data_IF_140969460556
#
_entry.id   IF_140969460556
#
_cell.length_a   1.000
_cell.length_b   1.000
_cell.length_c   1.000
_cell.angle_alpha   90.00
_cell.angle_beta   90.00
_cell.angle_gamma   90.00
#
_symmetry.space_group_name_H-M   'P 1'
#
loop_
_entity.id
_entity.type
_entity.pdbx_description
1 polymer ?
#
# COMPACT_ATOMS: atom_id res chain seq x y z
N UNK A 1 -15.44 16.22 4.95
CA UNK A 1 -16.33 15.02 4.03
C UNK A 1 -17.08 14.65 5.35
N UNK A 2 -18.12 14.09 4.65
CA UNK A 2 -19.19 13.20 6.16
C UNK A 2 -19.64 11.93 5.18
N UNK A 3 -20.05 11.14 6.70
CA UNK A 3 -20.17 9.59 6.06
C UNK A 3 -21.28 9.07 6.55
N UNK A 4 -22.45 8.84 6.24
CA UNK A 4 -23.80 8.29 7.07
C UNK A 4 -24.69 7.65 6.51
N UNK A 5 -25.27 6.32 6.91
CA UNK A 5 -26.07 5.13 6.03
C UNK A 5 -27.22 5.31 6.76
N UNK A 6 -28.32 4.92 5.96
CA UNK A 6 -29.79 4.80 6.29
C UNK A 6 -29.82 4.02 8.09
N UNK A 7 -28.85 2.92 7.94
CA UNK A 7 -29.22 2.12 9.19
C UNK A 7 -28.27 2.14 10.23
N UNK A 8 -27.50 3.44 10.29
CA UNK A 8 -26.32 3.67 11.45
C UNK A 8 -26.68 4.61 12.35
N UNK A 9 -26.54 4.01 13.45
CA UNK A 9 -27.49 5.73 14.38
C UNK A 9 -25.58 5.96 14.32
N UNK A 10 -25.40 6.42 13.92
CA UNK A 10 -23.89 7.06 14.20
C UNK A 10 -23.39 7.38 12.69
N UNK A 11 -22.46 8.66 12.65
CA UNK A 11 -21.98 9.34 11.30
C UNK A 11 -20.63 9.30 11.52
N UNK A 12 -19.53 9.63 10.23
CA UNK A 12 -18.05 9.99 10.28
C UNK A 12 -18.36 11.36 9.76
N UNK A 13 -17.64 12.42 10.38
CA UNK A 13 -16.88 13.22 9.48
C UNK A 13 -15.50 13.68 9.94
N UNK A 14 -15.15 14.19 8.35
CA UNK A 14 -13.54 14.18 8.45
C UNK A 14 -13.32 15.42 7.87
N UNK A 15 -12.56 15.99 8.95
CA UNK A 15 -12.24 17.35 8.74
C UNK A 15 -10.73 17.77 7.74
N UNK A 16 -10.03 18.68 7.26
CA UNK A 16 -8.88 19.00 6.52
C UNK A 16 -7.81 19.67 7.23
N UNK A 17 -8.74 20.10 8.67
CA UNK A 17 -7.78 20.67 9.62
C UNK A 17 -7.81 20.07 11.24
N UNK A 18 -6.82 20.57 11.86
CA UNK A 18 -7.12 19.95 12.81
C UNK A 18 -7.86 21.19 13.72
N UNK A 19 -8.09 22.16 13.43
CA UNK A 19 -8.85 23.43 14.23
C UNK A 19 -10.29 23.11 13.92
N UNK A 20 -10.61 23.06 12.56
CA UNK A 20 -12.20 22.41 12.24
C UNK A 20 -12.44 21.45 13.01
N UNK A 21 -11.74 20.10 13.06
CA UNK A 21 -11.84 19.25 13.75
C UNK A 21 -12.62 19.64 15.64
N UNK A 22 -11.55 20.46 15.99
CA UNK A 22 -11.70 20.49 17.41
C UNK A 22 -12.93 21.32 17.43
N UNK A 23 -12.93 22.51 16.76
CA UNK A 23 -14.30 23.63 16.98
C UNK A 23 -15.56 22.75 16.32
N UNK A 24 -15.52 22.11 15.39
CA UNK A 24 -16.76 20.63 15.38
C UNK A 24 -17.00 19.93 16.47
N UNK A 25 -15.74 19.18 17.08
CA UNK A 25 -15.99 18.76 18.14
C UNK A 25 -16.84 18.84 18.95
N UNK A 26 -16.60 20.49 19.66
CA UNK A 26 -16.70 21.49 20.72
C UNK A 26 -18.65 21.67 20.29
N UNK A 27 -18.23 21.72 19.02
CA UNK A 27 -19.84 22.87 18.65
C UNK A 27 -20.47 21.49 18.00
N UNK A 28 -20.19 20.31 18.01
CA UNK A 28 -20.96 19.27 17.54
C UNK A 28 -21.61 18.21 19.38
N UNK A 29 -20.96 18.52 20.03
CA UNK A 29 -21.06 17.62 21.61
C UNK A 29 -22.17 18.13 22.50
N UNK A 30 -23.21 17.31 22.72
CA UNK A 30 -24.46 17.83 23.08
C UNK A 30 -25.55 18.41 22.26
N UNK A 31 -25.22 18.43 21.34
CA UNK A 31 -25.83 19.46 20.21
C UNK A 31 -26.93 18.33 19.66
N UNK A 32 -28.69 18.59 19.76
CA UNK A 32 -29.38 18.03 19.43
C UNK A 32 -30.13 18.08 18.09
N UNK A 33 -30.04 16.84 17.34
CA UNK A 33 -30.56 16.20 15.48
C UNK A 33 -31.55 15.28 16.44
N UNK A 34 -32.35 15.69 15.28
CA UNK A 34 -33.67 14.89 15.53
C UNK A 34 -34.54 14.29 16.75
N UNK A 35 -34.20 15.81 17.71
CA UNK A 35 -34.62 15.01 18.83
C UNK A 35 -34.03 14.71 20.14
N UNK A 36 -32.42 14.16 19.68
CA UNK A 36 -31.59 13.22 20.16
C UNK A 36 -30.31 14.73 20.64
N UNK A 37 -29.92 14.16 21.82
CA UNK A 37 -28.29 14.54 21.83
C UNK A 37 -27.35 13.69 21.46
N UNK A 38 -26.45 14.88 20.69
CA UNK A 38 -25.06 13.93 19.79
C UNK A 38 -23.64 13.78 20.71
N UNK A 39 -23.35 12.76 21.08
CA UNK A 39 -22.10 12.84 21.08
C UNK A 39 -21.25 12.38 20.11
N UNK A 40 -19.59 12.72 20.62
CA UNK A 40 -18.72 13.05 19.30
C UNK A 40 -17.69 11.68 19.57
N UNK A 41 -17.40 10.85 19.37
CA UNK A 41 -16.56 10.46 19.23
C UNK A 41 -15.04 9.60 18.83
N UNK A 42 -14.13 9.52 18.84
CA UNK A 42 -13.27 9.22 18.18
C UNK A 42 -13.79 8.17 17.02
N UNK A 43 -13.16 8.06 15.73
CA UNK A 43 -13.60 7.22 14.47
C UNK A 43 -12.20 6.09 15.35
N UNK A 44 -12.27 5.45 15.97
CA UNK A 44 -11.20 4.46 16.40
C UNK A 44 -11.16 3.38 15.28
N UNK A 45 -10.09 3.18 14.44
CA UNK A 45 -9.44 2.00 13.86
C UNK A 45 -9.86 0.98 14.32
N UNK A 46 -10.71 0.25 15.35
CA UNK A 46 -10.52 -0.92 16.30
C UNK A 46 -10.63 -2.08 15.34
N UNK A 47 -9.48 -2.61 15.85
CA UNK A 47 -9.21 -3.76 15.10
C UNK A 47 -10.34 -5.15 15.80
N UNK A 48 -11.29 -6.13 15.14
CA UNK A 48 -12.37 -6.69 15.83
C UNK A 48 -11.17 -7.93 17.09
N UNK A 49 -11.23 -7.44 17.75
CA UNK A 49 -11.09 -7.65 19.04
C UNK A 49 -10.96 -6.74 20.69
N UNK A 50 -10.51 -5.44 20.14
CA UNK A 50 -10.16 -4.58 21.36
C UNK A 50 -11.42 -4.49 22.52
N UNK A 51 -11.61 -4.24 22.94
CA UNK A 51 -12.54 -4.50 24.49
C UNK A 51 -12.33 -3.07 25.29
N UNK A 52 -11.50 -2.64 24.91
CA UNK A 52 -10.94 -0.67 26.01
C UNK A 52 -12.28 -0.23 25.36
N UNK A 53 -13.04 0.45 26.57
CA UNK A 53 -13.65 1.41 26.72
C UNK A 53 -13.59 2.65 27.20
N UNK A 54 -12.73 3.24 26.38
CA UNK A 54 -12.36 4.70 27.09
C UNK A 54 -13.37 5.59 27.40
N UNK A 55 -13.16 6.13 28.80
CA UNK A 55 -14.29 7.17 29.21
C UNK A 55 -13.76 8.34 29.17
N UNK A 56 -14.77 8.83 28.90
CA UNK A 56 -15.03 10.34 27.68
C UNK A 56 -14.51 11.77 28.41
N UNK A 57 -13.75 11.43 29.38
CA UNK A 57 -12.89 12.27 30.21
C UNK A 57 -11.67 11.88 30.84
N UNK A 58 -9.90 12.06 30.17
CA UNK A 58 -9.21 11.28 30.85
C UNK A 58 -8.21 12.32 30.20
N UNK A 59 -7.20 13.00 31.04
CA UNK A 59 -5.69 12.89 30.41
C UNK A 59 -4.79 11.87 31.01
N UNK A 60 -4.64 11.13 28.95
CA UNK A 60 -4.01 9.85 29.12
C UNK A 60 -2.96 10.21 29.44
N UNK A 61 -1.81 10.05 30.63
CA UNK A 61 -0.19 9.85 30.63
C UNK A 61 -0.04 11.83 30.60
N UNK A 62 -0.82 12.31 31.00
CA UNK A 62 -0.24 13.86 31.30
C UNK A 62 -0.36 14.68 29.52
N UNK A 63 -0.85 14.13 28.62
CA UNK A 63 -1.23 14.40 27.78
C UNK A 63 -2.93 15.35 26.67
N UNK A 64 -2.67 16.62 26.74
CA UNK A 64 -4.08 16.95 26.01
C UNK A 64 -4.64 16.14 25.11
N UNK A 65 -5.70 16.59 24.40
CA UNK A 65 -6.48 15.44 23.71
C UNK A 65 -5.77 15.89 22.38
N UNK A 66 -5.61 17.31 22.48
CA UNK A 66 -5.19 18.15 21.10
C UNK A 66 -3.29 17.01 21.16
N UNK A 67 -2.66 17.62 21.52
CA UNK A 67 -1.59 17.06 21.78
C UNK A 67 -1.70 15.28 21.39
N UNK A 68 -2.47 14.24 21.99
CA UNK A 68 -2.53 12.58 21.51
C UNK A 68 -2.83 12.91 19.94
N UNK A 69 -3.49 14.02 19.41
CA UNK A 69 -3.98 13.62 17.87
C UNK A 69 -2.81 14.55 17.06
N UNK A 70 -2.25 16.21 17.79
CA UNK A 70 -1.12 16.19 16.75
C UNK A 70 0.25 14.96 16.76
N UNK A 71 0.17 14.28 17.61
CA UNK A 71 1.12 13.13 17.65
C UNK A 71 0.53 11.89 16.99
N UNK A 72 -0.28 11.64 16.64
CA UNK A 72 -0.77 10.65 15.95
C UNK A 72 -0.80 11.28 14.37
N UNK A 73 -0.94 12.70 14.31
CA UNK A 73 -0.57 12.87 12.76
C UNK A 73 0.48 13.38 12.35
N UNK A 74 1.44 13.23 13.54
CA UNK A 74 2.71 13.44 13.09
C UNK A 74 3.31 12.00 13.03
N UNK A 75 3.49 11.05 13.83
CA UNK A 75 3.37 9.41 13.78
C UNK A 75 3.09 9.15 11.87
N UNK A 76 2.18 9.76 11.86
CA UNK A 76 1.30 8.88 9.91
C UNK A 76 2.04 10.13 9.01
N UNK A 77 3.02 10.85 9.63
CA UNK A 77 3.29 12.03 8.80
C UNK A 77 4.92 11.50 8.41
N UNK A 78 5.79 11.01 9.75
CA UNK A 78 7.10 10.21 9.50
C UNK A 78 7.08 9.03 9.39
N UNK A 79 6.02 8.06 9.34
CA UNK A 79 5.84 6.92 8.66
C UNK A 79 6.90 6.23 7.46
N UNK A 80 7.25 5.21 8.09
CA UNK A 80 8.15 4.69 6.86
C UNK A 80 7.21 4.77 5.49
N UNK A 81 8.12 4.92 4.32
CA UNK A 81 7.31 5.25 2.55
C UNK A 81 6.99 3.84 2.31
N UNK A 82 8.09 2.60 2.83
CA UNK A 82 7.80 1.70 2.56
C UNK A 82 6.59 0.61 2.98
N UNK A 83 6.13 0.38 4.40
CA UNK A 83 4.68 0.47 4.65
C UNK A 83 3.64 1.11 4.04
N UNK A 84 3.66 2.22 2.99
CA UNK A 84 2.62 2.78 2.41
C UNK A 84 2.33 1.99 0.90
N UNK A 85 3.87 1.92 0.19
CA UNK A 85 3.95 1.04 -1.31
C UNK A 85 4.36 -0.35 -0.99
N UNK A 86 4.52 -0.40 -0.33
CA UNK A 86 5.26 -1.93 -0.02
C UNK A 86 5.50 -2.81 1.45
N UNK A 87 3.87 -3.12 1.60
CA UNK A 87 3.61 -3.60 3.02
C UNK A 87 4.07 -4.83 3.26
N UNK A 88 4.77 -5.39 2.43
CA UNK A 88 5.40 -6.64 2.69
C UNK A 88 6.90 -6.90 2.56
N UNK A 89 7.79 -5.23 2.60
CA UNK A 89 8.94 -5.42 2.01
C UNK A 89 9.93 -5.98 3.40
N UNK A 90 9.51 -5.88 4.32
CA UNK A 90 10.65 -6.48 5.54
C UNK A 90 10.21 -8.03 5.56
N UNK A 91 9.59 -8.67 5.28
CA UNK A 91 9.06 -9.64 5.33
C UNK A 91 10.20 -10.57 4.02
N UNK A 92 10.73 -11.94 4.63
CA UNK A 92 11.27 -12.39 3.50
C UNK A 92 10.89 -13.34 2.29
N UNK A 93 11.23 -12.79 0.70
CA UNK A 93 10.32 -13.02 -0.04
C UNK A 93 9.46 -14.75 -0.38
N UNK A 94 10.40 -15.70 -0.04
CA UNK A 94 9.17 -16.73 0.51
C UNK A 94 8.12 -16.75 1.36
N UNK A 95 8.29 -16.38 2.22
CA UNK A 95 7.33 -15.94 3.45
C UNK A 95 6.19 -15.15 2.84
N UNK A 96 6.25 -14.01 1.91
CA UNK A 96 5.82 -13.20 0.94
C UNK A 96 4.73 -14.14 -0.35
N UNK A 97 5.61 -15.24 -0.58
CA UNK A 97 4.91 -16.31 -1.62
C UNK A 97 3.80 -16.81 -0.38
N UNK A 98 4.38 -17.96 0.69
CA UNK A 98 3.26 -18.33 1.31
C UNK A 98 2.45 -17.57 1.75
N UNK A 99 2.55 -16.41 1.89
CA UNK A 99 1.54 -15.27 2.64
C UNK A 99 0.48 -15.10 1.71
N UNK A 100 0.81 -15.01 0.22
CA UNK A 100 -0.21 -14.72 -0.95
C UNK A 100 -1.12 -15.98 -0.96
N UNK A 101 -0.30 -17.48 -1.34
CA UNK A 101 -1.05 -18.54 -1.62
C UNK A 101 -1.95 -18.66 -0.30
N UNK A 102 -1.58 -18.26 0.99
CA UNK A 102 -3.00 -18.27 1.95
C UNK A 102 -4.08 -17.46 1.91
N UNK A 103 -3.61 -16.35 1.27
CA UNK A 103 -4.48 -15.04 0.53
C UNK A 103 -5.83 -16.05 -0.12
N UNK A 104 -4.93 -16.30 -1.37
CA UNK A 104 -5.78 -17.05 -2.30
C UNK A 104 -6.37 -18.60 -2.21
N UNK A 105 -5.90 -18.78 -0.81
CA UNK A 105 -6.99 -20.13 -0.38
C UNK A 105 -7.67 -19.99 0.41
N UNK A 106 -7.77 -18.50 1.05
CA UNK A 106 -9.01 -17.79 2.03
C UNK A 106 -10.25 -17.60 1.18
N UNK A 107 -9.61 -17.54 0.01
CA UNK A 107 -10.79 -16.53 -1.01
C UNK A 107 -11.27 -17.79 -1.48
N UNK A 108 -10.69 -18.65 -2.09
CA UNK A 108 -11.38 -20.02 -2.69
C UNK A 108 -12.13 -20.45 -1.79
N UNK A 109 -11.94 -20.80 -0.31
CA UNK A 109 -12.54 -21.60 0.65
C UNK A 109 -14.22 -20.67 1.26
N UNK A 110 -13.67 -19.18 1.07
CA UNK A 110 -15.04 -18.23 1.51
C UNK A 110 -15.67 -17.82 -0.11
N UNK A 111 -15.37 -18.51 -1.10
CA UNK A 111 -16.02 -18.34 -2.36
C UNK A 111 -17.35 -20.06 -2.30
N UNK A 112 -16.03 -20.94 -2.01
CA UNK A 112 -17.67 -22.45 -1.93
C UNK A 112 -18.13 -22.07 -0.29
N UNK A 113 -17.85 -21.57 0.48
CA UNK A 113 -18.95 -21.34 1.46
C UNK A 113 -19.85 -20.25 1.24
N UNK A 114 -19.91 -19.58 0.64
CA UNK A 114 -20.30 -18.59 0.36
C UNK A 114 -21.70 -19.32 -0.51
N UNK A 115 -20.76 -19.58 -2.17
CA UNK A 115 -21.84 -20.36 -2.56
C UNK A 115 -22.97 -21.76 -2.30
N UNK A 116 -22.13 -22.10 -1.44
CA UNK A 116 -22.91 -23.60 -0.64
C UNK A 116 -23.83 -23.13 0.23
N UNK A 117 -23.76 -21.51 1.20
CA UNK A 117 -24.68 -21.06 1.75
C UNK A 117 -25.88 -20.21 0.86
N UNK A 118 -25.77 -20.23 -0.06
CA UNK A 118 -26.88 -19.84 -1.16
C UNK A 118 -27.28 -20.88 -1.60
N UNK A 119 -26.68 -21.95 -2.03
CA UNK A 119 -27.34 -22.86 -2.58
C UNK A 119 -28.50 -24.03 -1.62
N UNK A 120 -28.23 -23.52 -0.24
CA UNK A 120 -28.75 -24.39 0.61
C UNK A 120 -30.22 -22.96 1.09
N UNK A 121 -29.75 -21.64 0.83
CA UNK A 121 -30.94 -20.78 1.25
C UNK A 121 -31.69 -20.61 -0.30
N UNK A 122 -31.78 -20.77 -1.03
CA UNK A 122 -32.55 -21.00 -2.47
C UNK A 122 -33.21 -22.49 -2.55
N UNK A 123 -32.75 -23.76 -1.59
CA UNK A 123 -33.21 -24.74 -1.95
C UNK A 123 -34.51 -24.62 -0.56
N UNK A 124 -33.81 -24.17 0.71
CA UNK A 124 -35.19 -23.65 2.06
C UNK A 124 -36.50 -22.98 1.22
N UNK A 125 -35.85 -22.19 0.56
CA UNK A 125 -37.06 -21.00 -0.10
C UNK A 125 -37.94 -21.35 -0.97
N UNK A 126 -38.24 -23.01 -1.28
CA UNK A 126 -39.07 -23.29 -2.66
C UNK A 126 -39.02 -23.07 -3.67
N UNK A 127 -37.88 -22.46 -4.03
CA UNK A 127 -37.37 -22.08 -5.70
C UNK A 127 -38.04 -23.31 -6.75
N UNK A 128 -39.47 -23.22 -6.99
CA UNK A 128 -39.73 -24.08 -8.15
C UNK A 128 -38.73 -24.15 -9.46
N UNK A 129 -38.13 -24.90 -9.37
CA UNK A 129 -37.03 -24.82 -10.96
C UNK A 129 -35.74 -25.71 -11.03
N UNK A 130 -34.81 -25.83 -11.80
CA UNK A 130 -33.78 -27.32 -11.83
C UNK A 130 -33.14 -26.57 -11.05
N UNK A 131 -32.61 -26.10 -9.67
CA UNK A 131 -31.35 -25.83 -8.75
C UNK A 131 -30.43 -27.09 -8.75
N UNK A 132 -29.30 -26.99 -9.45
CA UNK A 132 -28.41 -27.90 -9.50
C UNK A 132 -27.86 -27.75 -8.38
N UNK A 133 -26.75 -28.35 -7.51
CA UNK A 133 -26.00 -28.25 -6.68
C UNK A 133 -24.42 -28.36 -7.53
N UNK A 134 -23.66 -26.98 -7.84
CA UNK A 134 -22.57 -27.47 -8.66
C UNK A 134 -21.84 -28.09 -8.49
N UNK A 135 -21.45 -28.91 -9.56
CA UNK A 135 -20.41 -30.59 -9.12
C UNK A 135 -18.75 -29.98 -8.14
N UNK A 136 -18.52 -28.63 -9.30
CA UNK A 136 -17.20 -28.56 -8.54
C UNK A 136 -16.94 -28.80 -6.18
N UNK A 137 -18.86 -28.10 -6.08
CA UNK A 137 -18.51 -28.28 -4.68
C UNK A 137 -18.03 -29.23 -4.29
N UNK A 138 -18.62 -30.53 -4.75
CA UNK A 138 -18.61 -31.58 -4.31
C UNK A 138 -17.27 -31.79 -4.12
N UNK A 139 -16.56 -31.45 -5.25
CA UNK A 139 -14.83 -31.75 -5.48
C UNK A 139 -13.81 -30.77 -4.31
N UNK A 140 -14.99 -29.24 -3.98
CA UNK A 140 -13.78 -28.97 -3.28
C UNK A 140 -13.64 -29.31 -1.69
N UNK A 141 -14.56 -30.34 -1.38
CA UNK A 141 -14.52 -30.80 -0.05
C UNK A 141 -13.59 -31.91 -0.46
N UNK A 142 -13.43 -32.12 -0.96
CA UNK A 142 -11.45 -33.45 -1.71
C UNK A 142 -10.34 -32.80 -1.64
N UNK A 143 -11.03 -30.93 -1.43
CA UNK A 143 -9.18 -30.04 -1.48
C UNK A 143 -9.77 -29.23 -0.54
N UNK A 144 -9.96 -29.31 0.70
CA UNK A 144 -9.49 -28.49 1.70
C UNK A 144 -10.74 -26.99 1.55
N UNK A 145 -11.91 -27.41 0.71
CA UNK A 145 -13.00 -26.50 0.68
C UNK A 145 -12.46 -25.28 -0.38
N UNK A 146 -11.27 -25.58 -1.07
CA UNK A 146 -10.76 -24.68 -2.30
C UNK A 146 -11.81 -24.75 -3.64
N UNK A 147 -12.43 -23.67 -3.73
CA UNK A 147 -13.27 -23.88 -4.93
C UNK A 147 -12.36 -24.36 -6.40
N UNK A 148 -11.45 -24.45 -6.55
CA UNK A 148 -10.14 -24.75 -7.50
C UNK A 148 -9.12 -25.11 -7.17
N UNK A 149 -8.32 -26.12 -7.76
CA UNK A 149 -6.38 -25.99 -7.18
C UNK A 149 -5.79 -25.04 -6.88
N UNK A 150 -4.98 -25.15 -6.11
CA UNK A 150 -3.74 -23.55 -6.22
C UNK A 150 -2.61 -24.60 -6.62
N UNK A 151 -2.15 -24.46 -7.42
CA UNK A 151 -0.96 -25.26 -7.95
C UNK A 151 0.51 -24.09 -7.70
N UNK A 152 0.32 -22.91 -6.82
CA UNK A 152 1.31 -22.53 -6.31
C UNK A 152 1.22 -20.79 -6.61
N UNK A 153 2.15 -19.89 -6.59
CA UNK A 153 2.41 -18.55 -6.78
C UNK A 153 3.46 -18.61 -7.46
N UNK A 154 3.66 -18.68 -9.03
CA UNK A 154 4.93 -17.53 -9.72
C UNK A 154 5.67 -16.82 -9.28
N UNK A 155 6.51 -17.20 -9.03
CA UNK A 155 7.69 -16.14 -9.02
C UNK A 155 8.30 -14.66 -8.86
N UNK A 156 8.34 -13.68 -9.35
CA UNK A 156 8.80 -12.37 -9.53
C UNK A 156 10.39 -12.67 -10.14
N UNK A 157 10.58 -12.56 -11.40
CA UNK A 157 12.10 -12.77 -11.73
C UNK A 157 13.13 -11.54 -11.08
N UNK A 158 12.57 -10.36 -10.30
CA UNK A 158 13.28 -9.47 -9.99
C UNK A 158 12.90 -8.76 -8.70
N UNK A 159 13.46 -8.50 -7.56
CA UNK A 159 12.16 -8.39 -6.36
C UNK A 159 13.01 -6.69 -6.41
N UNK A 160 14.05 -6.29 -6.84
CA UNK A 160 14.41 -4.55 -7.26
C UNK A 160 14.39 -3.86 -8.54
N UNK A 161 13.47 -2.62 -7.89
CA UNK A 161 13.30 -1.79 -9.59
C UNK A 161 12.64 -2.26 -10.60
N UNK A 162 11.64 -3.36 -10.59
CA UNK A 162 10.98 -3.90 -11.39
C UNK A 162 9.65 -2.90 -11.95
N UNK A 163 9.55 -2.00 -11.15
CA UNK A 163 8.37 -0.97 -11.35
C UNK A 163 8.87 -0.38 -12.46
N UNK A 164 8.31 -0.52 -14.06
CA UNK A 164 8.44 0.53 -15.07
C UNK A 164 7.71 1.55 -15.14
N UNK A 165 6.83 1.45 -14.68
CA UNK A 165 5.85 3.13 -14.18
C UNK A 165 5.73 3.22 -13.08
N UNK A 166 6.20 4.39 -12.53
CA UNK A 166 6.56 5.06 -11.25
C UNK A 166 5.81 6.54 -11.49
N UNK A 167 4.76 6.85 -10.49
CA UNK A 167 3.93 7.96 -10.32
C UNK A 167 3.88 8.70 -8.65
N UNK A 168 4.82 9.59 -8.56
CA UNK A 168 5.66 10.61 -7.56
C UNK A 168 4.00 11.45 -7.13
N UNK A 169 3.94 11.49 -6.12
CA UNK A 169 3.45 13.24 -5.87
C UNK A 169 4.77 13.70 -5.75
N UNK A 170 4.08 15.08 -6.14
CA UNK A 170 5.07 16.70 -5.42
C UNK A 170 4.31 17.16 -4.54
N UNK A 171 4.79 17.25 -3.52
CA UNK A 171 4.29 17.99 -2.17
C UNK A 171 4.80 18.22 -0.96
N UNK A 172 4.53 18.78 0.14
CA UNK A 172 5.26 18.74 1.58
C UNK A 172 5.40 17.41 1.75
N UNK A 173 6.75 16.88 2.53
CA UNK A 173 6.63 16.27 3.74
C UNK A 173 6.32 16.84 4.75
N UNK A 174 6.65 15.96 5.95
CA UNK A 174 6.23 15.74 7.45
C UNK A 174 6.86 17.32 8.21
N UNK A 175 7.76 17.95 7.80
CA UNK A 175 8.12 19.45 8.05
C UNK A 175 8.12 20.52 6.83
N UNK A 176 7.03 20.15 6.02
CA UNK A 176 6.37 21.23 5.32
C UNK A 176 7.52 21.50 3.79
N UNK A 177 8.67 21.00 4.19
CA UNK A 177 9.58 20.81 2.77
C UNK A 177 9.42 20.03 1.36
N UNK A 178 9.15 20.57 0.03
CA UNK A 178 8.80 20.51 -1.14
C UNK A 178 10.06 19.12 -1.49
N UNK A 179 8.68 18.10 -1.91
CA UNK A 179 9.68 16.44 -1.58
C UNK A 179 9.08 15.68 -2.63
N UNK A 180 9.07 14.96 -3.36
CA UNK A 180 9.34 14.17 -3.95
C UNK A 180 8.85 12.69 -4.12
N UNK A 181 7.48 11.62 -4.29
CA UNK A 181 7.87 10.68 -3.68
C UNK A 181 6.43 10.08 -3.57
N UNK A 182 6.29 9.74 -2.09
CA UNK A 182 4.42 8.90 -2.03
C UNK A 182 4.31 9.55 -0.88
N UNK A 183 2.99 9.80 -0.78
CA UNK A 183 1.73 10.12 0.45
C UNK A 183 1.78 8.55 1.36
N UNK A 184 2.66 9.05 2.49
CA UNK A 184 2.82 8.15 3.94
C UNK A 184 1.89 7.96 4.57
N UNK A 185 1.00 9.25 4.75
CA UNK A 185 -0.48 9.56 5.65
C UNK A 185 -1.73 9.13 4.99
N UNK A 186 -2.63 8.85 5.70
CA UNK A 186 -3.98 8.78 5.51
C UNK A 186 -4.53 10.08 5.15
N UNK A 187 -5.21 10.69 3.74
CA UNK A 187 -6.01 11.95 3.87
C UNK A 187 -7.38 11.70 5.20
N UNK A 188 -7.92 10.58 5.28
CA UNK A 188 -9.05 10.50 6.51
C UNK A 188 -8.46 10.77 7.64
N UNK A 189 -7.10 10.96 7.80
CA UNK A 189 -6.81 11.58 9.69
C UNK A 189 -5.85 12.82 9.09
N UNK A 190 -6.11 13.42 7.92
CA UNK A 190 -5.54 15.16 7.60
C UNK A 190 -4.11 14.73 6.93
N UNK A 191 -3.74 13.97 7.60
CA UNK A 191 -2.03 13.66 6.64
C UNK A 191 -1.82 13.55 5.44
N UNK A 192 -1.16 14.25 5.17
CA UNK A 192 -0.89 14.20 3.45
C UNK A 192 0.59 14.36 3.22
N UNK A 193 1.46 14.10 4.36
CA UNK A 193 2.83 13.79 3.70
C UNK A 193 3.53 13.18 2.77
N UNK A 194 4.21 13.85 2.25
CA UNK A 194 5.16 12.93 0.91
C UNK A 194 6.56 12.76 1.79
N UNK A 195 6.93 11.29 1.12
CA UNK A 195 8.38 11.01 1.64
C UNK A 195 9.04 10.45 0.54
N UNK A 196 10.36 10.65 0.51
CA UNK A 196 10.89 10.03 -0.85
C UNK A 196 11.50 8.82 -1.20
N UNK A 197 11.27 8.48 -2.41
CA UNK A 197 11.30 6.82 -2.65
C UNK A 197 12.32 6.35 -2.88
N UNK A 198 13.63 7.03 -2.38
CA UNK A 198 14.66 6.25 -2.07
C UNK A 198 14.87 4.90 -1.52
N UNK A 199 14.17 4.78 -0.58
CA UNK A 199 14.65 3.41 0.35
C UNK A 199 13.18 2.15 -0.33
N UNK A 200 12.47 2.62 -1.59
CA UNK A 200 11.64 1.94 -2.17
C UNK A 200 12.53 0.85 -2.88
N UNK A 201 12.59 -0.45 -2.39
CA UNK A 201 12.88 -1.39 -3.20
C UNK A 201 12.33 -1.57 -4.62
N UNK A 202 11.04 -1.20 -4.65
CA UNK A 202 10.09 -1.47 -5.98
C UNK A 202 10.67 -1.16 -7.57
N UNK A 203 11.18 0.46 -6.71
CA UNK A 203 11.32 1.64 -7.91
C UNK A 203 12.38 1.41 -8.32
N UNK A 204 12.75 1.82 -9.78
CA UNK A 204 14.03 1.84 -10.94
C UNK A 204 14.74 2.91 -10.37
N UNK A 205 16.51 2.70 -10.73
CA UNK A 205 17.23 3.55 -10.31
C UNK A 205 16.57 4.89 -10.98
N UNK A 206 16.40 4.52 -12.29
CA UNK A 206 16.10 5.94 -13.10
C UNK A 206 14.99 6.58 -12.68
N UNK A 207 14.21 6.09 -12.04
CA UNK A 207 13.06 6.80 -11.08
C UNK A 207 13.36 7.71 -10.44
N UNK A 208 14.12 6.65 -9.36
CA UNK A 208 15.22 7.74 -7.92
C UNK A 208 15.53 9.01 -8.68
N UNK A 209 16.63 8.96 -9.52
CA UNK A 209 17.35 9.42 -10.39
C UNK A 209 16.61 10.52 -10.58
N UNK A 210 15.37 10.44 -11.53
CA UNK A 210 14.80 11.69 -12.25
C UNK A 210 13.50 12.40 -10.80
N UNK A 211 13.12 11.53 -9.48
CA UNK A 211 12.29 12.11 -8.61
C UNK A 211 13.37 13.08 -7.86
N UNK A 212 14.84 12.32 -7.58
CA UNK A 212 15.76 13.20 -6.80
C UNK A 212 15.86 14.62 -7.86
N UNK A 213 16.32 14.96 -8.68
CA UNK A 213 16.84 15.54 -9.54
C UNK A 213 15.49 16.43 -9.23
N UNK A 214 14.19 16.19 -9.72
CA UNK A 214 13.01 16.96 -9.41
C UNK A 214 13.07 17.66 -8.23
N UNK A 215 13.24 16.69 -7.04
CA UNK A 215 13.21 17.33 -5.77
C UNK A 215 14.28 18.45 -5.57
N UNK A 216 15.29 18.10 -6.00
CA UNK A 216 16.84 19.39 -6.20
C UNK A 216 16.01 20.71 -6.75
N UNK A 217 15.50 20.31 -7.87
CA UNK A 217 14.95 21.68 -8.63
C UNK A 217 14.00 22.35 -7.60
N UNK A 218 12.99 21.87 -7.26
CA UNK A 218 11.88 22.30 -6.64
C UNK A 218 12.06 22.80 -4.96
N UNK A 219 13.91 22.69 -4.77
CA UNK A 219 14.42 23.42 -3.76
C UNK A 219 15.16 24.45 -3.84
N UNK A 220 15.68 24.25 -5.24
CA UNK A 220 17.21 25.30 -5.60
C UNK A 220 16.01 26.73 -6.47
N UNK A 221 15.02 26.30 -6.97
CA UNK A 221 14.39 27.10 -8.06
C UNK A 221 13.50 28.58 -7.20
N UNK A 222 13.76 28.46 -5.79
CA UNK A 222 13.03 29.34 -4.92
C UNK A 222 13.74 31.02 -5.23
N UNK A 223 15.06 31.06 -6.14
CA UNK A 223 15.27 32.33 -6.34
C UNK A 223 14.52 32.45 -7.99
N UNK A 224 14.06 31.81 -8.49
CA UNK A 224 13.60 32.24 -9.52
C UNK A 224 11.98 32.44 -9.96
N UNK A 225 11.66 32.79 -8.91
CA UNK A 225 9.96 32.82 -8.95
C UNK A 225 9.35 31.49 -8.54
N UNK A 226 9.84 30.55 -7.72
CA UNK A 226 9.12 29.20 -7.89
C UNK A 226 8.03 29.23 -7.39
N UNK A 227 7.22 28.17 -8.39
CA UNK A 227 5.82 27.83 -8.58
C UNK A 227 5.35 26.49 -7.22
N UNK A 228 4.95 26.80 -6.32
CA UNK A 228 4.26 26.26 -5.06
C UNK A 228 4.50 24.53 -5.58
N UNK A 229 4.48 24.07 -4.05
CA UNK A 229 4.07 22.32 -4.43
C UNK A 229 3.04 22.08 -4.16
N UNK A 230 2.04 20.77 -4.60
CA UNK A 230 0.75 21.39 -4.38
C UNK A 230 -0.02 20.61 -2.87
N UNK A 231 -0.31 21.47 -2.19
CA UNK A 231 -0.62 20.83 -1.03
C UNK A 231 -2.01 20.51 -1.23
N UNK A 232 -2.33 19.32 -0.73
CA UNK A 232 -3.45 17.66 -0.90
C UNK A 232 -4.27 18.29 -0.03
N UNK A 233 -4.24 19.31 1.34
CA UNK A 233 -5.20 19.80 2.29
C UNK A 233 -6.07 20.74 1.64
N UNK A 234 -4.90 21.80 1.12
CA UNK A 234 -5.87 23.11 0.51
C UNK A 234 -6.61 22.71 -0.64
N UNK A 235 -5.78 21.78 -1.50
CA UNK A 235 -6.59 21.89 -2.80
C UNK A 235 -5.91 22.80 -3.67
N UNK A 236 -4.45 23.26 -3.64
CA UNK A 236 -3.69 24.41 -3.89
C UNK A 236 -2.37 24.33 -4.49
N UNK A 237 -1.94 24.82 -5.37
CA UNK A 237 -0.58 25.09 -5.56
C UNK A 237 -0.55 24.66 -7.22
N UNK A 238 1.01 24.23 -7.95
CA UNK A 238 0.70 24.28 -9.07
C UNK A 238 1.75 22.68 -9.37
N UNK A 239 2.77 22.36 -8.99
CA UNK A 239 3.69 20.72 -9.31
C UNK A 239 2.61 19.61 -8.31
N UNK A 240 1.89 18.83 -8.93
CA UNK A 240 1.62 18.03 -8.66
C UNK A 240 1.98 16.43 -8.33
N UNK A 241 2.47 16.17 -9.70
CA UNK A 241 2.91 14.83 -10.37
C UNK A 241 4.10 14.60 -10.92
N UNK A 242 5.38 13.37 -10.90
CA UNK A 242 6.28 12.93 -11.67
C UNK A 242 5.81 11.89 -11.94
N UNK A 243 5.45 11.66 -13.36
CA UNK A 243 5.41 9.94 -13.52
C UNK A 243 6.53 9.57 -14.66
N UNK A 244 7.16 8.75 -14.19
CA UNK A 244 8.30 8.18 -15.01
C UNK A 244 7.94 6.82 -15.81
N UNK A 245 7.96 6.52 -16.96
CA UNK A 245 7.52 5.23 -17.70
C UNK A 245 8.85 4.69 -18.46
N UNK A 246 9.40 3.47 -17.90
CA UNK A 246 10.52 2.96 -18.65
C UNK A 246 10.04 1.82 -19.29
N UNK A 247 10.16 2.06 -20.99
CA UNK A 247 9.83 0.72 -22.32
C UNK A 247 11.35 0.01 -22.00
N UNK A 248 10.77 -1.61 -23.24
CA UNK A 248 11.56 -2.46 -23.12
C UNK A 248 11.41 -3.14 -21.51
N UNK A 249 10.82 -2.85 -20.76
CA UNK A 249 11.34 -3.73 -19.39
C UNK A 249 10.05 -4.90 -19.43
N UNK A 250 9.67 -5.80 -20.88
CA UNK A 250 8.86 -6.84 -20.79
C UNK A 250 9.55 -8.36 -21.18
N UNK A 251 9.62 -9.20 -20.81
CA UNK A 251 9.69 -10.47 -21.98
C UNK A 251 9.21 -10.80 -22.65
N UNK A 252 9.68 -11.48 -23.77
CA UNK A 252 9.10 -11.74 -24.63
C UNK A 252 7.78 -12.81 -24.64
N UNK A 253 6.61 -12.70 -25.28
CA UNK A 253 5.02 -13.55 -24.80
C UNK A 253 5.24 -14.79 -25.82
N UNK A 254 5.04 -15.82 -24.37
CA UNK A 254 5.50 -17.52 -24.94
C UNK A 254 4.63 -18.28 -24.17
N UNK A 255 5.70 -18.61 -23.02
CA UNK A 255 5.88 -19.77 -22.46
C UNK A 255 5.04 -19.61 -20.81
N UNK A 256 4.73 -19.09 -20.44
CA UNK A 256 3.90 -18.82 -19.34
C UNK A 256 3.60 -20.04 -18.59
N UNK A 257 2.91 -21.21 -19.14
CA UNK A 257 2.74 -21.74 -18.68
C UNK A 257 3.78 -22.94 -17.55
N UNK A 258 5.30 -23.28 -18.20
CA UNK A 258 6.20 -24.08 -17.27
C UNK A 258 6.64 -23.64 -16.22
N UNK A 259 5.74 -22.30 -15.85
CA UNK A 259 6.57 -21.45 -14.92
C UNK A 259 6.38 -21.56 -13.78
N UNK A 260 5.32 -22.42 -12.94
CA UNK A 260 4.34 -23.20 -12.25
C UNK A 260 5.49 -23.43 -11.51
N UNK A 261 5.26 -23.71 -9.93
CA UNK A 261 5.63 -24.50 -8.99
C UNK A 261 5.04 -24.67 -7.73
N UNK A 262 4.41 -25.71 -6.95
CA UNK A 262 4.38 -26.01 -5.91
C UNK A 262 4.87 -25.66 -4.70
N UNK A 263 4.51 -25.20 -3.75
CA UNK A 263 5.20 -25.04 -2.42
C UNK A 263 5.07 -26.40 -1.50
N UNK A 264 6.20 -27.14 -1.12
CA UNK A 264 5.63 -28.70 -0.82
C UNK A 264 5.03 -28.05 0.69
N UNK A 265 4.00 -28.99 0.96
CA UNK A 265 3.06 -28.35 2.27
C UNK A 265 3.74 -29.79 3.30
N UNK A 266 4.26 -29.30 4.24
CA UNK A 266 5.38 -30.09 5.50
C UNK A 266 6.42 -29.38 6.45
N UNK A 267 6.48 -29.08 7.30
CA UNK A 267 6.33 -31.07 8.01
C UNK A 267 5.58 -30.09 9.67
N UNK A 268 4.60 -30.94 9.70
CA UNK A 268 4.18 -30.60 11.55
C UNK A 268 5.01 -31.56 12.37
N UNK A 269 5.68 -31.42 13.08
CA UNK A 269 6.14 -32.62 13.71
C UNK A 269 5.67 -33.44 14.87
N UNK A 270 5.59 -34.67 14.77
CA UNK A 270 5.34 -35.93 15.75
C UNK A 270 6.73 -36.23 16.57
N UNK A 271 6.20 -36.96 17.23
CA UNK A 271 7.05 -37.41 18.79
C UNK A 271 7.39 -38.71 17.98
N UNK A 272 8.55 -38.97 19.13
CA UNK A 272 8.64 -40.54 19.78
C UNK A 272 10.11 -40.60 19.27
N UNK A 273 10.95 -40.16 19.98
CA UNK A 273 11.76 -41.35 20.96
C UNK A 273 11.77 -42.97 20.49
N UNK A 274 13.04 -43.61 20.40
CA UNK A 274 14.42 -43.05 21.27
C UNK A 274 15.81 -43.74 20.45
N UNK A 275 17.23 -43.59 20.81
CA UNK A 275 17.93 -43.96 22.37
C UNK A 275 19.24 -43.12 22.25
N UNK A 276 20.01 -42.80 23.15
CA UNK A 276 21.59 -42.80 23.00
C UNK A 276 22.48 -43.82 23.42
N UNK A 277 23.60 -43.24 23.78
CA UNK A 277 24.66 -42.13 23.71
C UNK A 277 25.94 -42.44 23.04
N UNK A 278 26.61 -40.98 22.93
CA UNK A 278 27.93 -40.74 23.44
C UNK A 278 28.85 -41.27 22.51
N UNK A 279 29.56 -40.42 21.72
CA UNK A 279 31.27 -39.48 21.75
C UNK A 279 31.23 -38.88 20.64
N UNK A 280 31.96 -37.48 21.01
CA UNK A 280 32.70 -36.00 20.09
C UNK A 280 34.49 -36.93 20.26
N UNK A 281 34.71 -35.85 19.22
CA UNK A 281 34.86 -35.56 17.74
C UNK A 281 35.97 -35.57 16.58
N UNK A 282 35.47 -35.33 15.66
CA UNK A 282 36.35 -35.05 14.21
C UNK A 282 35.48 -34.67 12.64
N UNK A 283 36.67 -33.25 12.50
CA UNK A 283 35.97 -32.67 11.47
C UNK A 283 35.56 -33.61 10.01
N UNK A 284 35.42 -32.84 8.83
CA UNK A 284 34.91 -32.13 8.55
C UNK A 284 33.50 -30.70 8.33
N UNK A 285 34.02 -29.96 7.51
CA UNK A 285 33.11 -28.83 7.21
C UNK A 285 32.02 -29.43 6.27
N UNK A 286 30.79 -29.37 6.54
CA UNK A 286 30.08 -29.66 5.35
C UNK A 286 29.89 -28.03 4.60
N UNK A 287 29.59 -27.83 3.31
CA UNK A 287 29.28 -27.00 2.70
C UNK A 287 27.45 -26.84 3.05
N UNK A 288 27.11 -25.43 3.33
CA UNK A 288 25.61 -25.09 3.02
C UNK A 288 25.12 -25.37 1.90
N UNK A 289 24.71 -26.38 1.68
CA UNK A 289 23.93 -26.26 0.12
C UNK A 289 23.36 -25.29 -0.36
N UNK A 290 24.12 -24.40 -0.94
CA UNK A 290 23.56 -23.44 -2.16
C UNK A 290 22.25 -23.84 -2.83
N UNK A 291 21.12 -23.07 -2.28
CA UNK A 291 19.95 -23.10 -3.03
C UNK A 291 19.98 -22.43 -4.13
N UNK A 292 20.04 -22.92 -5.42
CA UNK A 292 19.83 -22.30 -6.35
C UNK A 292 19.02 -21.22 -6.74
N UNK A 293 19.73 -19.92 -7.33
CA UNK A 293 19.18 -19.06 -7.38
C UNK A 293 18.36 -19.08 -8.84
N UNK A 294 19.03 -20.11 -9.86
CA UNK A 294 18.42 -20.36 -11.04
C UNK A 294 16.76 -20.56 -10.89
N UNK A 295 16.14 -19.92 -11.41
CA UNK A 295 14.37 -20.22 -11.91
C UNK A 295 13.67 -18.72 -11.34
N UNK A 296 13.78 -17.42 -11.78
CA UNK A 296 12.83 -16.30 -11.95
C UNK A 296 12.62 -16.69 -13.56
N UNK A 297 11.68 -15.98 -13.62
CA UNK A 297 11.18 -15.46 -14.91
C UNK A 297 12.46 -15.11 -16.16
N UNK A 298 12.41 -15.18 -16.92
CA UNK A 298 13.84 -14.17 -18.19
C UNK A 298 13.57 -12.68 -17.56
N UNK A 299 15.03 -11.96 -16.74
CA UNK A 299 14.47 -10.78 -16.37
C UNK A 299 14.79 -9.92 -18.14
N UNK A 300 14.01 -8.85 -18.65
CA UNK A 300 14.34 -8.19 -20.26
C UNK A 300 15.92 -7.61 -19.46
N UNK A 301 16.69 -7.73 -20.40
CA UNK A 301 17.98 -6.83 -20.26
C UNK A 301 17.88 -5.21 -19.98
N UNK A 302 18.67 -4.53 -19.25
CA UNK A 302 19.03 -3.20 -19.41
C UNK A 302 19.12 -2.61 -20.80
N UNK A 303 18.22 -2.53 -21.79
CA UNK A 303 18.85 -1.95 -22.82
C UNK A 303 19.17 -0.37 -22.73
N UNK A 304 20.48 -0.28 -22.78
CA UNK A 304 20.66 1.32 -22.89
C UNK A 304 19.67 2.22 -24.16
N UNK A 305 19.36 1.61 -24.97
CA UNK A 305 18.14 2.65 -25.75
C UNK A 305 16.96 2.37 -24.80
N UNK A 306 16.59 2.12 -24.21
CA UNK A 306 15.36 1.99 -23.37
C UNK A 306 14.52 3.29 -23.48
N UNK A 307 13.87 4.13 -24.06
CA UNK A 307 13.68 5.40 -23.98
C UNK A 307 12.64 5.20 -22.42
N UNK A 308 12.55 6.42 -21.96
CA UNK A 308 12.07 6.98 -20.59
C UNK A 308 11.26 7.79 -20.48
N UNK A 309 9.97 7.89 -20.70
CA UNK A 309 8.79 8.92 -21.16
C UNK A 309 8.92 9.58 -19.54
N UNK A 310 8.98 10.84 -19.59
CA UNK A 310 8.67 11.64 -18.22
C UNK A 310 7.17 12.50 -18.38
N UNK A 311 6.23 12.52 -17.29
CA UNK A 311 5.37 13.70 -17.61
C UNK A 311 5.10 14.06 -16.19
N UNK A 312 5.44 15.29 -16.37
CA UNK A 312 4.72 16.25 -15.07
C UNK A 312 3.41 16.26 -15.23
N UNK A 313 2.73 16.53 -14.28
CA UNK A 313 1.32 17.23 -13.83
C UNK A 313 1.21 18.38 -12.81
N UNK A 314 0.81 19.05 -13.72
CA UNK A 314 0.88 20.58 -12.91
C UNK A 314 -0.36 21.23 -12.75
N UNK A 315 -0.87 22.45 -12.40
CA UNK A 315 -2.13 23.21 -11.80
C UNK A 315 -1.90 24.58 -12.21
N UNK A 316 -2.75 24.87 -13.46
CA UNK A 316 -1.70 26.49 -13.91
C UNK A 316 -2.74 27.20 -13.66
N UNK A 317 -3.61 27.22 -12.89
CA UNK A 317 -4.66 28.08 -12.78
C UNK A 317 -4.30 28.73 -11.20
N UNK A 318 -4.53 30.41 -11.94
CA UNK A 318 -4.06 31.28 -11.08
C UNK A 318 -2.61 32.34 -11.15
N UNK A 319 -2.13 31.02 -12.09
CA UNK A 319 -0.63 31.79 -12.33
C UNK A 319 -0.07 32.26 -13.58
N UNK A 320 0.60 33.08 -13.82
CA UNK A 320 1.12 33.73 -15.12
C UNK A 320 1.60 32.67 -16.04
N UNK A 321 0.77 32.67 -17.67
CA UNK A 321 1.97 31.76 -18.67
C UNK A 321 2.43 31.67 -19.00
N UNK A 322 3.50 33.07 -19.02
CA UNK A 322 5.29 32.74 -19.30
C UNK A 322 5.90 31.95 -18.11
N UNK A 323 5.28 32.34 -16.61
CA UNK A 323 6.27 32.17 -15.30
C UNK A 323 5.84 30.93 -15.44
N UNK A 324 4.85 29.92 -16.09
CA UNK A 324 4.50 28.51 -16.37
C UNK A 324 5.19 27.56 -17.46
N UNK A 325 5.61 28.69 -18.50
CA UNK A 325 5.82 27.92 -19.19
C UNK A 325 7.95 27.80 -18.56
N UNK A 326 8.10 28.91 -18.54
CA UNK A 326 9.17 29.03 -17.71
C UNK A 326 9.91 28.61 -17.47
N UNK A 327 9.14 28.20 -15.63
CA UNK A 327 9.43 27.06 -15.07
C UNK A 327 9.67 25.58 -15.55
N UNK A 328 8.34 25.53 -16.34
CA UNK A 328 8.31 24.01 -16.87
C UNK A 328 9.58 23.86 -18.05
N UNK A 329 10.08 24.69 -19.00
CA UNK A 329 11.46 24.56 -19.11
C UNK A 329 12.77 24.16 -18.52
N UNK A 330 12.80 25.34 -17.35
CA UNK A 330 13.79 24.10 -16.17
C UNK A 330 13.57 23.81 -15.85
N UNK A 331 12.52 22.67 -15.26
CA UNK A 331 12.42 21.21 -15.05
C UNK A 331 12.97 20.52 -16.27
N UNK A 332 12.58 20.57 -16.89
CA UNK A 332 12.65 19.45 -17.97
C UNK A 332 14.64 19.96 -18.58
N UNK A 333 14.64 20.91 -18.32
CA UNK A 333 16.45 21.07 -18.26
C UNK A 333 17.26 20.32 -17.53
N UNK A 334 16.60 20.65 -16.28
CA UNK A 334 16.82 19.25 -14.96
C UNK A 334 16.87 18.27 -15.12
N UNK A 335 15.96 18.09 -15.61
CA UNK A 335 15.26 16.47 -15.75
C UNK A 335 16.06 16.01 -17.26
N UNK A 336 16.55 16.47 -18.23
CA UNK A 336 17.78 16.02 -19.19
C UNK A 336 18.69 16.11 -18.67
N UNK A 337 19.21 17.46 -18.18
CA UNK A 337 20.61 16.95 -17.32
C UNK A 337 21.15 15.54 -16.24
N UNK A 338 19.97 15.63 -15.62
CA UNK A 338 19.98 14.27 -15.00
C UNK A 338 19.81 12.68 -15.63
N UNK A 339 19.37 13.15 -17.10
CA UNK A 339 19.16 11.72 -17.68
C UNK A 339 20.80 11.45 -18.54
N UNK A 340 21.16 12.48 -18.77
CA UNK A 340 22.60 12.27 -19.18
C UNK A 340 23.65 11.84 -17.82
#
# INVERSE_FOLDING_TARGET
SCKKKKQWPYGFITFGFLEDRLHATKTLEGCVLGGRRVTVHEALNKKPHDKTTGSSNAVVHGRTREELIVAAADRGARRDVRDAVCPLWATPYNEQLAKKRLKVEEALRNLTRHTAKNCKRLKKQGAGGTWRWPSWIGESNKRGKLAAPVEGIVRSPVLEGYRNKSEFTIGPDADGVPTVGFNVGLFKEGVTAVASAEKCRHISPVAKKLAAATQAFLRTDAANGALPVWDKRRGTGFWRLLVVREGGMAPETGEWAEWKRDVPAGETPKTEQTTNPATDPASPEKTAATVSEESGLPYPLFDPRAEVMVVVQVSPTGHDPAQVRDACSRLAAALAAAAA
#
